data_IF_249330006696
#
_entry.id   IF_249330006696
#
_cell.length_a   1.000
_cell.length_b   1.000
_cell.length_c   1.000
_cell.angle_alpha   90.00
_cell.angle_beta   90.00
_cell.angle_gamma   90.00
#
_symmetry.space_group_name_H-M   'P 1'
#
loop_
_entity.id
_entity.type
_entity.pdbx_description
1 polymer ?
#
# COMPACT_ATOMS: atom_id res chain seq x y z
N UNK A 1 24.82 20.85 -7.74
CA UNK A 1 23.15 21.53 -7.98
C UNK A 1 22.36 20.38 -7.51
N UNK A 2 22.12 20.39 -6.62
CA UNK A 2 21.07 19.97 -5.40
C UNK A 2 19.48 20.93 -5.39
N UNK A 3 18.04 20.40 -5.47
CA UNK A 3 17.34 20.57 -5.25
C UNK A 3 16.48 19.44 -4.32
N UNK A 4 16.60 19.36 -3.15
CA UNK A 4 16.53 18.61 -1.88
C UNK A 4 14.72 18.26 -2.25
N UNK A 5 14.25 17.20 -1.76
CA UNK A 5 13.32 16.38 -2.08
C UNK A 5 12.04 17.65 -1.15
N UNK A 6 11.32 18.26 -1.53
CA UNK A 6 10.05 18.94 -1.32
C UNK A 6 9.06 17.45 -1.20
N UNK A 7 9.33 17.66 0.55
CA UNK A 7 8.23 16.74 1.41
C UNK A 7 6.78 17.55 0.86
N UNK A 8 5.38 16.94 0.52
CA UNK A 8 4.51 17.39 0.45
C UNK A 8 3.72 18.17 2.09
N UNK A 9 3.22 19.16 2.54
CA UNK A 9 3.41 19.71 3.65
C UNK A 9 2.54 18.96 4.55
N UNK A 10 1.78 18.03 4.52
CA UNK A 10 0.83 17.13 5.02
C UNK A 10 0.89 15.71 5.39
N UNK A 11 2.22 15.29 4.61
CA UNK A 11 2.36 13.69 5.03
C UNK A 11 2.74 13.77 6.69
N UNK A 12 2.30 12.75 7.52
CA UNK A 12 3.35 12.77 8.56
C UNK A 12 4.54 12.23 8.87
N UNK A 13 5.49 12.53 9.08
CA UNK A 13 6.82 12.63 8.93
C UNK A 13 7.28 10.97 9.04
N UNK A 14 7.88 10.24 8.93
CA UNK A 14 9.01 9.04 9.59
C UNK A 14 8.44 8.44 11.14
N UNK A 15 8.95 9.44 11.90
CA UNK A 15 8.89 9.25 12.86
C UNK A 15 7.43 9.87 13.34
N UNK A 16 6.59 10.47 13.58
CA UNK A 16 5.79 10.48 13.72
C UNK A 16 4.68 9.14 13.14
N UNK A 17 4.90 8.51 12.14
CA UNK A 17 4.25 7.57 11.43
C UNK A 17 4.36 6.26 12.70
N UNK A 18 6.02 6.32 13.03
CA UNK A 18 6.43 5.25 13.79
C UNK A 18 6.18 5.22 15.76
N UNK A 19 5.59 6.81 15.92
CA UNK A 19 5.03 6.95 17.02
C UNK A 19 3.58 6.25 17.65
N UNK A 20 2.93 7.13 16.34
CA UNK A 20 1.20 6.28 16.40
C UNK A 20 1.35 4.87 16.27
N UNK A 21 2.44 4.37 15.31
CA UNK A 21 2.57 2.97 14.95
C UNK A 21 3.01 2.09 16.76
N UNK A 22 3.76 2.50 17.56
CA UNK A 22 3.85 2.34 19.04
C UNK A 22 2.40 2.39 19.81
N UNK A 23 2.17 3.53 20.02
CA UNK A 23 0.73 4.35 20.71
C UNK A 23 -0.18 2.92 20.60
N UNK A 24 -0.41 2.47 18.77
CA UNK A 24 -1.31 1.39 18.70
C UNK A 24 -0.93 0.00 18.83
N UNK A 25 0.15 0.31 19.28
CA UNK A 25 0.86 -1.51 19.50
C UNK A 25 0.80 -1.57 20.90
N UNK A 26 0.85 -0.38 21.64
CA UNK A 26 0.67 -0.33 23.03
C UNK A 26 -1.11 -0.72 23.42
N UNK A 27 -1.62 0.14 22.74
CA UNK A 27 -3.42 -0.30 22.96
C UNK A 27 -3.61 -1.25 22.86
N UNK A 28 -3.52 -2.14 21.73
CA UNK A 28 -3.84 -3.49 21.20
C UNK A 28 -3.12 -4.34 22.41
N UNK A 29 -1.94 -4.52 22.60
CA UNK A 29 -1.84 -5.26 23.64
C UNK A 29 -2.87 -4.92 25.03
N UNK A 30 -2.45 -4.30 25.92
CA UNK A 30 -3.78 -4.13 26.98
C UNK A 30 -5.01 -4.84 26.81
N UNK A 31 -5.94 -4.09 25.25
CA UNK A 31 -7.04 -5.03 24.91
C UNK A 31 -6.60 -6.24 25.04
N UNK A 32 -5.81 -6.68 24.30
CA UNK A 32 -5.91 -8.47 24.32
C UNK A 32 -5.54 -8.86 26.00
N UNK A 33 -5.07 -8.55 26.56
CA UNK A 33 -4.78 -8.90 27.90
C UNK A 33 -5.78 -8.32 28.99
N UNK A 34 -6.79 -7.73 28.58
CA UNK A 34 -8.30 -7.57 28.82
C UNK A 34 -8.78 -8.40 28.63
N UNK A 35 -8.64 -8.76 27.20
CA UNK A 35 -9.99 -9.70 26.74
C UNK A 35 -9.84 -10.98 27.14
N UNK A 36 -8.39 -11.63 27.27
CA UNK A 36 -7.69 -12.71 28.19
C UNK A 36 -7.69 -12.61 29.26
N UNK A 37 -8.23 -11.93 30.42
CA UNK A 37 -8.37 -12.03 31.78
C UNK A 37 -10.20 -12.40 31.71
N UNK A 38 -10.97 -12.02 30.66
CA UNK A 38 -12.34 -12.23 30.90
C UNK A 38 -13.35 -10.90 31.24
N UNK A 39 -12.28 -9.64 30.71
CA UNK A 39 -13.39 -8.69 30.94
C UNK A 39 -14.83 -9.61 30.64
N UNK A 40 -16.05 -8.03 31.48
CA UNK A 40 -17.48 -8.69 31.26
C UNK A 40 -17.61 -7.97 30.25
N UNK A 41 -18.69 -8.99 29.40
CA UNK A 41 -19.02 -7.78 28.39
C UNK A 41 -20.65 -7.36 28.59
N UNK A 42 -20.63 -5.69 29.02
CA UNK A 42 -21.19 -4.63 28.79
C UNK A 42 -21.68 -3.73 28.22
N UNK A 43 -22.76 -3.18 28.08
CA UNK A 43 -22.76 -2.45 26.94
C UNK A 43 -21.96 -1.91 27.02
N UNK A 44 -21.39 -0.88 27.64
CA UNK A 44 -20.39 -0.23 27.42
C UNK A 44 -19.11 -0.90 26.59
N UNK A 45 -18.58 -2.26 26.71
CA UNK A 45 -17.92 -3.02 26.08
C UNK A 45 -18.16 -2.92 24.86
N UNK A 46 -19.54 -3.72 24.69
CA UNK A 46 -20.00 -3.65 23.26
C UNK A 46 -20.40 -2.13 22.40
N UNK A 47 -20.37 -1.15 22.54
CA UNK A 47 -20.31 0.04 22.23
C UNK A 47 -19.04 0.44 21.62
N UNK A 48 -17.94 -0.06 22.81
CA UNK A 48 -16.49 0.34 22.55
C UNK A 48 -16.15 -0.71 21.33
N UNK A 49 -16.12 -1.72 20.87
CA UNK A 49 -16.26 -2.61 20.34
C UNK A 49 -17.10 -2.19 18.80
N UNK A 50 -17.77 -2.13 18.81
CA UNK A 50 -18.38 -1.02 17.58
C UNK A 50 -17.74 -0.35 17.05
N UNK A 51 -17.63 0.66 18.15
CA UNK A 51 -16.98 1.89 17.37
C UNK A 51 -15.57 1.93 16.81
N UNK A 52 -15.03 0.61 17.19
CA UNK A 52 -13.53 0.25 16.96
C UNK A 52 -13.49 -0.79 15.95
N UNK A 53 -14.35 -1.58 15.39
CA UNK A 53 -14.75 -2.07 14.42
C UNK A 53 -15.18 -1.16 12.72
N UNK A 54 -15.69 -0.05 13.09
CA UNK A 54 -16.32 0.97 12.47
C UNK A 54 -14.94 1.62 11.59
N UNK A 55 -13.87 1.94 13.10
CA UNK A 55 -12.56 2.82 12.61
C UNK A 55 -11.54 1.71 12.27
N UNK A 56 -11.59 0.77 12.07
CA UNK A 56 -10.78 -0.51 11.44
C UNK A 56 -11.24 -0.82 10.50
N UNK A 57 -12.39 -0.56 9.63
CA UNK A 57 -12.87 -0.82 8.61
C UNK A 57 -12.63 0.17 7.85
N UNK A 58 -12.63 1.96 8.07
CA UNK A 58 -12.26 3.05 7.48
C UNK A 58 -10.74 3.12 7.05
N UNK A 59 -10.08 2.25 7.98
CA UNK A 59 -8.43 2.28 8.29
C UNK A 59 -7.89 1.16 7.01
N UNK A 60 -8.94 0.23 7.23
CA UNK A 60 -8.32 -0.64 6.41
C UNK A 60 -8.85 -0.82 4.70
N UNK A 61 -10.13 0.37 4.51
CA UNK A 61 -10.38 1.21 2.77
C UNK A 61 -9.01 2.01 2.85
N UNK A 62 -9.14 2.83 3.80
CA UNK A 62 -7.94 4.14 3.19
C UNK A 62 -6.21 3.31 2.97
N UNK A 63 -6.12 2.20 3.83
CA UNK A 63 -5.13 1.27 3.62
C UNK A 63 -5.17 0.39 2.01
N UNK A 64 -5.87 0.01 1.57
CA UNK A 64 -6.54 -0.56 0.44
C UNK A 64 -6.21 0.52 -1.11
N UNK A 65 -6.85 1.87 -0.99
CA UNK A 65 -7.26 2.91 -1.75
C UNK A 65 -5.67 3.10 -1.97
N UNK A 66 -4.67 3.30 -0.92
CA UNK A 66 -3.17 3.99 -0.94
C UNK A 66 -2.14 2.86 -1.19
N UNK A 67 -2.48 1.42 -1.27
CA UNK A 67 -1.50 0.48 -1.89
C UNK A 67 -2.29 0.16 -3.65
N UNK A 68 -3.65 0.59 -3.59
CA UNK A 68 -3.65 0.60 -5.02
C UNK A 68 -3.23 1.56 -5.72
N UNK A 69 -3.11 2.50 -5.30
CA UNK A 69 -2.34 4.22 -5.74
C UNK A 69 -1.04 3.66 -6.04
N UNK A 70 -0.35 3.04 -5.10
CA UNK A 70 0.98 2.28 -5.14
C UNK A 70 1.42 1.62 -6.25
N UNK A 71 0.64 0.65 -6.45
CA UNK A 71 0.32 -0.34 -7.13
C UNK A 71 0.20 0.01 -8.62
N UNK A 72 -0.34 1.25 -8.68
CA UNK A 72 -0.62 2.14 -10.36
C UNK A 72 0.95 3.01 -10.81
N UNK A 73 1.27 3.47 -9.86
CA UNK A 73 2.39 4.11 -9.53
C UNK A 73 3.86 3.10 -9.90
N UNK A 74 4.31 2.22 -9.35
CA UNK A 74 5.28 1.08 -9.90
C UNK A 74 4.92 0.44 -10.96
N UNK A 75 3.61 0.45 -11.57
CA UNK A 75 3.24 -0.12 -12.88
C UNK A 75 3.34 0.81 -14.03
N UNK A 76 3.22 2.59 -13.77
CA UNK A 76 4.11 3.21 -14.23
C UNK A 76 5.06 3.17 -14.35
N UNK A 77 5.88 3.26 -13.74
CA UNK A 77 7.42 3.03 -13.36
C UNK A 77 8.12 1.96 -14.44
N UNK A 78 7.87 1.02 -13.80
CA UNK A 78 7.69 -0.05 -14.72
C UNK A 78 7.81 -0.15 -16.92
N UNK A 79 6.36 0.84 -16.74
CA UNK A 79 6.31 0.34 -18.32
C UNK A 79 7.29 1.43 -19.05
N UNK A 80 7.35 2.75 -18.30
CA UNK A 80 8.24 3.87 -18.32
C UNK A 80 10.11 3.08 -18.64
N UNK A 81 10.56 2.42 -17.27
CA UNK A 81 11.95 1.35 -17.60
C UNK A 81 12.16 0.55 -19.09
N UNK A 82 10.88 0.17 -19.25
CA UNK A 82 10.47 -0.93 -20.15
C UNK A 82 10.76 -0.37 -21.52
N UNK A 83 10.11 0.59 -21.69
CA UNK A 83 10.34 1.62 -22.96
C UNK A 83 11.34 2.37 -23.01
N UNK A 84 12.06 2.53 -21.78
CA UNK A 84 13.55 3.13 -22.38
C UNK A 84 14.78 2.17 -22.56
N UNK A 85 14.22 0.95 -22.24
CA UNK A 85 14.89 -0.43 -22.56
C UNK A 85 14.68 -0.76 -23.92
N UNK A 86 13.58 -0.74 -24.37
CA UNK A 86 13.23 -1.13 -25.81
C UNK A 86 13.94 0.07 -26.85
N UNK A 87 14.06 1.22 -26.47
CA UNK A 87 14.78 2.30 -27.20
C UNK A 87 16.24 2.12 -27.35
N UNK A 88 17.44 1.44 -26.42
CA UNK A 88 17.70 1.57 -26.05
C UNK A 88 18.56 0.44 -27.01
N UNK A 89 17.55 -0.62 -27.19
CA UNK A 89 17.87 -1.80 -27.60
C UNK A 89 17.72 -1.85 -29.46
N UNK A 90 17.23 -0.49 -30.06
CA UNK A 90 16.97 0.18 -31.00
C UNK A 90 18.56 0.41 -31.44
N UNK A 91 19.11 1.33 -30.90
CA UNK A 91 20.46 1.89 -31.40
C UNK A 91 21.56 0.55 -30.71
N UNK A 92 21.45 -0.01 -30.07
CA UNK A 92 22.42 -1.35 -29.34
C UNK A 92 23.28 -1.76 -30.75
N UNK A 93 24.27 -2.36 -30.26
CA UNK A 93 24.48 -3.67 -31.28
C UNK A 93 23.81 -4.96 -30.98
N UNK A 94 23.89 -5.72 -31.98
CA UNK A 94 23.55 -6.99 -31.96
C UNK A 94 23.83 -7.95 -30.82
N UNK A 95 24.67 -7.59 -30.24
CA UNK A 95 24.82 -8.37 -29.44
C UNK A 95 24.27 -8.02 -27.50
N UNK A 96 24.32 -6.63 -28.05
CA UNK A 96 23.44 -6.02 -26.49
C UNK A 96 21.82 -5.67 -26.70
N UNK A 97 21.67 -6.14 -27.96
CA UNK A 97 20.16 -5.86 -28.04
C UNK A 97 19.54 -6.85 -27.58
N UNK A 98 19.72 -7.95 -27.63
CA UNK A 98 18.81 -8.74 -26.70
C UNK A 98 18.61 -9.05 -25.54
N UNK A 99 19.94 -8.07 -24.75
CA UNK A 99 19.80 -8.28 -23.10
C UNK A 99 18.86 -7.00 -22.85
N UNK A 100 18.44 -5.74 -23.71
CA UNK A 100 17.49 -4.93 -23.67
C UNK A 100 16.16 -5.25 -23.67
N UNK A 101 16.06 -6.10 -24.78
CA UNK A 101 14.60 -6.83 -25.07
C UNK A 101 14.73 -7.51 -23.83
N UNK A 102 15.29 -8.47 -23.23
CA UNK A 102 14.53 -9.26 -22.06
C UNK A 102 15.03 -8.22 -20.59
N UNK A 103 15.72 -7.49 -20.81
CA UNK A 103 15.18 -6.54 -19.82
C UNK A 103 13.41 -5.68 -20.00
N UNK A 104 13.27 -5.33 -20.89
CA UNK A 104 12.06 -4.80 -20.95
C UNK A 104 11.23 -5.79 -20.83
N UNK A 105 10.90 -6.69 -21.59
CA UNK A 105 10.23 -7.98 -20.43
C UNK A 105 9.93 -8.07 -19.86
N UNK A 106 10.56 -8.41 -18.59
CA UNK A 106 11.15 -8.16 -17.24
C UNK A 106 10.13 -6.92 -16.50
N UNK A 107 10.07 -6.01 -16.96
CA UNK A 107 9.68 -4.67 -16.91
C UNK A 107 8.16 -4.49 -16.99
N UNK A 108 7.58 -5.14 -18.56
CA UNK A 108 6.46 -5.68 -19.06
C UNK A 108 5.50 -6.36 -18.03
N UNK A 109 6.33 -7.76 -17.49
CA UNK A 109 5.68 -8.77 -16.69
C UNK A 109 5.35 -7.76 -15.01
N UNK A 110 6.31 -7.05 -14.92
CA UNK A 110 6.40 -6.39 -13.18
C UNK A 110 5.00 -5.18 -13.22
N UNK A 111 4.98 -4.62 -14.51
CA UNK A 111 4.47 -3.91 -14.70
C UNK A 111 2.09 -4.00 -14.94
N UNK A 112 2.53 -5.68 -15.20
CA UNK A 112 1.27 -6.24 -15.43
C UNK A 112 0.82 -6.74 -13.59
N UNK A 113 1.90 -7.43 -13.34
CA UNK A 113 1.86 -7.82 -12.01
C UNK A 113 1.37 -6.94 -11.12
N UNK A 114 1.82 -5.55 -10.79
CA UNK A 114 1.61 -4.52 -10.37
C UNK A 114 0.01 -3.80 -10.60
N UNK A 115 -0.42 -3.82 -12.03
CA UNK A 115 -2.00 -3.61 -12.32
C UNK A 115 -2.70 -4.81 -12.09
N UNK A 116 -2.49 -5.72 -11.55
CA UNK A 116 -2.72 -7.28 -10.82
C UNK A 116 -3.26 -6.34 -9.43
N UNK A 117 -1.74 -6.32 -8.87
CA UNK A 117 -2.31 -6.37 -7.45
C UNK A 117 -3.52 -4.88 -6.99
N UNK A 118 -3.09 -3.56 -7.85
CA UNK A 118 -4.17 -2.75 -7.38
C UNK A 118 -5.44 -2.89 -8.24
N UNK A 119 -5.60 -3.98 -8.96
CA UNK A 119 -7.36 -4.50 -8.81
C UNK A 119 -7.30 -5.12 -7.84
N UNK A 120 -6.70 -6.20 -7.19
CA UNK A 120 -7.37 -6.72 -6.11
C UNK A 120 -7.39 -5.78 -5.05
N UNK A 121 -6.83 -4.78 -4.32
CA UNK A 121 -6.82 -3.64 -3.96
C UNK A 121 -7.55 -2.86 -3.36
N UNK A 122 -8.11 -2.59 -5.40
CA UNK A 122 -9.73 -1.91 -5.47
C UNK A 122 -10.69 -2.53 -4.80
N UNK A 123 -10.53 -4.07 -5.14
CA UNK A 123 -11.76 -4.95 -4.89
C UNK A 123 -11.84 -5.14 -3.40
N UNK A 124 -10.95 -5.06 -2.82
CA UNK A 124 -10.75 -5.34 -1.19
C UNK A 124 -11.41 -3.78 -0.76
N UNK A 125 -11.31 -2.48 -1.44
CA UNK A 125 -11.50 -1.69 -1.34
C UNK A 125 -13.33 -2.01 -0.96
N UNK A 126 -13.40 -1.84 -2.31
CA UNK A 126 -14.87 -2.05 -2.73
C UNK A 126 -16.07 -2.90 -1.79
N UNK A 127 -15.28 -4.30 -0.90
CA UNK A 127 -15.64 -4.91 -0.05
C UNK A 127 -15.90 -4.38 1.26
N UNK A 128 -14.78 -3.76 1.72
CA UNK A 128 -14.73 -2.82 2.90
C UNK A 128 -16.21 -1.65 3.22
N UNK A 129 -16.20 -1.23 1.51
CA UNK A 129 -16.86 -0.02 1.60
C UNK A 129 -18.74 -0.93 1.53
N UNK A 130 -19.02 -2.39 1.29
CA UNK A 130 -19.91 -3.07 0.70
C UNK A 130 -20.30 -3.52 2.79
N UNK A 131 -19.41 -3.67 3.49
CA UNK A 131 -19.40 -4.47 5.00
C UNK A 131 -19.94 -2.46 6.00
N UNK A 132 -19.60 -1.23 5.43
CA UNK A 132 -20.24 -0.26 6.00
C UNK A 132 -21.51 -0.25 5.70
N UNK A 133 -22.34 -0.32 4.93
CA UNK A 133 -23.72 -0.35 4.58
C UNK A 133 -24.53 -1.10 4.37
#
# INVERSE_FOLDING_TARGET
>A
MPVAGEHPPDEPSPEDRASRARERADELRERTAYLEGGGPATAETAERAQLRAEQALDRARDAHHSAAARHLNAGRAHRLAAAAHEQAALFADDTSSGAHQDAAARHRDAASQHDAAAADDAAKEAADDRRRN
#
